data_IF_622304872264
#
_entry.id   IF_622304872264
#
_cell.length_a   1.000
_cell.length_b   1.000
_cell.length_c   1.000
_cell.angle_alpha   90.00
_cell.angle_beta   90.00
_cell.angle_gamma   90.00
#
_symmetry.space_group_name_H-M   'P 1'
#
loop_
_entity.id
_entity.type
_entity.pdbx_description
1 polymer ?
#
# COMPACT_ATOMS: atom_id res chain seq x y z
N UNK A 1 -11.66 -5.88 -23.33
CA UNK A 1 -11.99 -6.06 -21.88
C UNK A 1 -12.96 -4.78 -21.79
N UNK A 2 -14.17 -4.72 -21.33
CA UNK A 2 -15.01 -4.26 -20.70
C UNK A 2 -14.89 -3.46 -19.38
N UNK A 3 -15.13 -1.96 -19.31
CA UNK A 3 -14.79 -1.38 -18.46
C UNK A 3 -14.84 -1.98 -16.70
N UNK A 4 -16.18 -2.45 -16.64
CA UNK A 4 -16.27 -3.64 -15.60
C UNK A 4 -15.09 -4.37 -15.53
N UNK A 5 -14.70 -5.01 -16.33
CA UNK A 5 -13.39 -6.02 -16.20
C UNK A 5 -12.18 -5.15 -15.80
N UNK A 6 -12.33 -3.66 -16.57
CA UNK A 6 -10.90 -2.90 -16.31
C UNK A 6 -11.08 -2.95 -14.63
N UNK A 7 -12.30 -2.33 -14.41
CA UNK A 7 -12.88 -1.76 -13.21
C UNK A 7 -12.06 -3.33 -11.83
N UNK A 8 -12.71 -4.50 -12.34
CA UNK A 8 -12.30 -5.60 -11.01
C UNK A 8 -10.47 -5.54 -11.03
N UNK A 9 -10.07 -5.79 -12.26
CA UNK A 9 -8.40 -5.82 -12.33
C UNK A 9 -7.65 -4.71 -11.58
N UNK A 10 -8.20 -3.46 -11.78
CA UNK A 10 -7.41 -2.72 -10.99
C UNK A 10 -7.99 -2.85 -9.64
N UNK A 11 -8.73 -3.25 -8.79
CA UNK A 11 -9.41 -3.61 -7.46
C UNK A 11 -8.38 -4.82 -7.08
N UNK A 12 -8.55 -5.80 -7.82
CA UNK A 12 -7.25 -6.36 -7.88
C UNK A 12 -5.73 -6.21 -7.09
N UNK A 13 -5.53 -5.53 -8.62
CA UNK A 13 -3.68 -4.86 -8.44
C UNK A 13 -3.73 -4.21 -6.86
N UNK A 14 -4.87 -3.41 -6.77
CA UNK A 14 -4.78 -2.08 -5.17
C UNK A 14 -5.18 -3.42 -3.93
N UNK A 15 -5.31 -4.50 -4.11
CA UNK A 15 -5.33 -5.29 -2.97
C UNK A 15 -4.15 -5.96 -2.95
N UNK A 16 -3.10 -6.00 -4.12
CA UNK A 16 -2.22 -7.18 -3.91
C UNK A 16 -1.05 -6.07 -3.62
N UNK A 17 -0.95 -4.58 -3.90
CA UNK A 17 -0.19 -3.88 -2.94
C UNK A 17 -0.72 -3.54 -1.91
N UNK A 18 -1.36 -3.67 -1.36
CA UNK A 18 -1.78 -3.67 -0.10
C UNK A 18 -1.18 -4.65 0.96
N UNK A 19 -1.33 -5.90 0.56
CA UNK A 19 -0.56 -6.82 1.03
C UNK A 19 0.46 -6.60 0.69
N UNK A 20 1.06 -6.38 0.01
CA UNK A 20 2.65 -6.44 -0.31
C UNK A 20 3.21 -5.28 1.05
N UNK A 21 2.92 -4.36 0.95
CA UNK A 21 2.94 -3.03 1.98
C UNK A 21 3.01 -3.42 3.41
N UNK A 22 1.99 -4.41 3.63
CA UNK A 22 1.76 -4.67 5.17
C UNK A 22 2.84 -5.61 5.43
N UNK A 23 3.36 -6.88 4.23
CA UNK A 23 4.21 -7.74 4.63
C UNK A 23 5.81 -7.37 4.71
N UNK A 24 6.26 -5.99 3.84
CA UNK A 24 7.20 -4.88 4.10
C UNK A 24 7.57 -4.44 5.20
N UNK A 25 6.20 -3.66 5.55
CA UNK A 25 5.80 -3.02 6.89
C UNK A 25 6.24 -3.45 8.56
N UNK A 26 5.82 -4.99 8.06
CA UNK A 26 5.89 -5.92 9.15
C UNK A 26 7.54 -6.45 8.86
N UNK A 27 8.50 -6.65 8.19
CA UNK A 27 9.38 -6.73 7.99
C UNK A 27 10.29 -5.41 8.88
N UNK A 28 9.54 -4.25 8.85
CA UNK A 28 10.64 -3.20 9.50
C UNK A 28 10.78 -2.09 8.68
N UNK A 29 10.72 -1.89 7.12
CA UNK A 29 10.63 -1.16 6.48
C UNK A 29 9.83 -0.27 6.58
N UNK A 30 10.67 1.03 6.28
CA UNK A 30 10.27 2.66 6.68
C UNK A 30 9.71 2.75 5.42
N UNK A 31 8.74 4.55 5.64
CA UNK A 31 8.11 4.44 4.64
C UNK A 31 8.60 4.91 3.38
N UNK A 32 10.22 5.24 3.50
CA UNK A 32 10.61 5.98 2.30
C UNK A 32 11.19 4.62 1.12
N UNK A 33 11.31 3.50 2.32
CA UNK A 33 11.75 2.12 1.66
C UNK A 33 10.32 1.12 1.27
N UNK A 34 9.56 1.61 1.46
CA UNK A 34 8.00 1.12 0.97
C UNK A 34 7.55 1.80 -0.69
N UNK A 35 7.64 2.94 -0.55
CA UNK A 35 7.86 3.96 -1.78
C UNK A 35 8.45 3.43 -2.71
N UNK A 36 10.14 3.13 -2.30
CA UNK A 36 10.76 2.51 -3.35
C UNK A 36 10.47 1.65 -4.17
N UNK A 37 10.25 0.71 -2.81
CA UNK A 37 9.88 -1.13 -2.98
C UNK A 37 8.73 -1.24 -3.76
N UNK A 38 7.60 -0.46 -4.32
CA UNK A 38 6.39 -0.27 -4.29
C UNK A 38 6.45 0.47 -5.62
N UNK A 39 7.57 1.20 -6.36
CA UNK A 39 7.29 2.23 -6.94
C UNK A 39 6.09 3.50 -6.98
N UNK A 40 6.20 4.02 -5.66
CA UNK A 40 5.29 5.21 -5.83
C UNK A 40 5.31 6.29 -5.06
N UNK A 41 5.07 7.33 -4.97
CA UNK A 41 5.50 8.38 -3.83
C UNK A 41 5.23 7.94 -2.30
N UNK A 42 6.26 8.54 -1.32
CA UNK A 42 6.16 8.38 -0.10
C UNK A 42 4.75 8.90 0.31
N UNK A 43 3.91 10.27 -0.33
CA UNK A 43 2.88 10.42 0.44
C UNK A 43 1.68 9.68 -0.05
N UNK A 44 2.13 8.94 -0.69
CA UNK A 44 0.79 7.80 -1.26
C UNK A 44 1.12 6.39 -0.07
N UNK A 45 2.40 6.01 0.26
CA UNK A 45 2.21 5.19 1.47
C UNK A 45 1.51 5.93 2.07
N UNK A 46 2.02 7.07 3.07
CA UNK A 46 1.47 7.56 3.87
C UNK A 46 -0.29 7.54 3.81
N UNK A 47 -0.88 7.88 2.84
CA UNK A 47 -2.05 7.86 2.73
C UNK A 47 -2.60 6.13 3.13
N UNK A 48 -1.85 5.13 2.08
CA UNK A 48 -2.43 4.02 2.43
C UNK A 48 -2.32 3.43 3.89
N UNK A 49 -1.19 3.56 4.66
CA UNK A 49 -1.43 3.28 5.79
C UNK A 49 -2.30 3.30 6.78
N UNK A 50 -2.39 2.29 7.90
CA UNK A 50 -3.36 2.48 9.01
C UNK A 50 -3.23 3.73 9.71
N UNK A 51 -4.35 4.64 9.44
CA UNK A 51 -3.94 5.61 10.76
C UNK A 51 -4.32 4.62 12.42
N UNK A 52 -2.72 4.49 12.44
CA UNK A 52 -2.85 3.80 14.06
C UNK A 52 -2.76 5.45 14.64
N UNK A 53 -3.69 5.36 15.54
CA UNK A 53 -3.97 6.52 16.62
C UNK A 53 -2.77 6.65 17.54
N UNK A 54 -2.16 7.13 17.27
CA UNK A 54 -0.35 6.96 18.63
C UNK A 54 -0.95 6.54 20.05
N UNK A 55 -1.46 6.23 20.06
CA UNK A 55 -1.36 5.33 21.61
C UNK A 55 -0.28 4.46 21.61
N UNK A 56 1.33 4.83 21.54
CA UNK A 56 2.08 4.12 21.95
C UNK A 56 2.32 4.56 23.66
N UNK A 57 2.18 3.68 24.61
CA UNK A 57 3.19 3.60 26.30
C UNK A 57 2.77 4.96 26.62
#
# INVERSE_FOLDING_TARGET
MTNEQANQILKELEMLRKLKMIELFDKGYSQAQLAEALGVSQPTISRMMPKVSTKKG
#
